data_IF_672489730294
#
_entry.id   IF_672489730294
#
_cell.length_a   1.000
_cell.length_b   1.000
_cell.length_c   1.000
_cell.angle_alpha   90.00
_cell.angle_beta   90.00
_cell.angle_gamma   90.00
#
_symmetry.space_group_name_H-M   'P 1'
#
loop_
_entity.id
_entity.type
_entity.pdbx_description
1 polymer ?
#
# COMPACT_ATOMS: atom_id res chain seq x y z
N UNK A 1 -21.30 49.00 -38.48
CA UNK A 1 -21.21 46.94 -39.18
C UNK A 1 -20.45 46.68 -37.52
N UNK A 2 -21.35 45.39 -37.65
CA UNK A 2 -21.16 44.78 -36.40
C UNK A 2 -20.21 44.69 -35.99
N UNK A 3 -20.23 44.17 -34.48
CA UNK A 3 -19.39 43.45 -33.07
C UNK A 3 -19.92 42.13 -33.67
N UNK A 4 -18.62 41.46 -33.48
CA UNK A 4 -19.14 39.59 -33.60
C UNK A 4 -18.63 39.41 -32.01
N UNK A 5 -19.33 38.87 -31.04
CA UNK A 5 -19.25 38.77 -30.11
C UNK A 5 -19.11 36.97 -29.53
N UNK A 6 -18.21 36.40 -29.71
CA UNK A 6 -17.72 35.05 -29.75
C UNK A 6 -18.19 34.41 -28.06
N UNK A 7 -18.97 34.52 -27.70
CA UNK A 7 -19.38 33.66 -26.60
C UNK A 7 -19.27 32.07 -26.44
N UNK A 8 -17.83 31.84 -26.11
CA UNK A 8 -17.26 30.45 -25.71
C UNK A 8 -18.05 29.99 -24.66
N UNK A 9 -18.97 28.75 -25.42
CA UNK A 9 -19.60 28.34 -24.13
C UNK A 9 -19.12 27.29 -23.18
N UNK A 10 -18.85 27.44 -22.41
CA UNK A 10 -18.07 26.41 -21.18
C UNK A 10 -19.00 25.21 -20.88
N UNK A 11 -19.00 24.11 -21.66
CA UNK A 11 -19.37 22.93 -21.05
C UNK A 11 -18.48 22.18 -19.79
N UNK A 12 -19.71 21.93 -18.77
CA UNK A 12 -19.51 21.49 -17.19
C UNK A 12 -18.89 20.19 -18.16
N UNK A 13 -17.57 19.64 -17.57
CA UNK A 13 -17.04 18.45 -17.52
C UNK A 13 -17.41 17.63 -16.37
N UNK A 14 -18.89 17.19 -16.89
CA UNK A 14 -19.59 15.95 -15.78
C UNK A 14 -18.24 14.70 -15.01
N UNK A 15 -18.12 15.09 -13.81
CA UNK A 15 -18.06 14.34 -12.66
C UNK A 15 -17.31 12.74 -13.86
N UNK A 16 -16.34 11.98 -13.03
CA UNK A 16 -15.93 10.51 -13.66
C UNK A 16 -17.06 9.97 -12.47
N UNK A 17 -17.98 9.52 -13.16
CA UNK A 17 -19.08 8.50 -12.08
C UNK A 17 -18.03 7.21 -12.27
N UNK A 18 -17.42 6.96 -10.73
CA UNK A 18 -16.65 6.27 -10.47
C UNK A 18 -17.68 4.20 -10.96
N UNK A 19 -16.60 3.40 -11.82
CA UNK A 19 -17.28 2.43 -12.61
C UNK A 19 -18.13 1.47 -11.45
N UNK A 20 -19.28 0.62 -11.52
CA UNK A 20 -19.65 -0.35 -10.40
C UNK A 20 -18.71 -1.01 -10.08
N UNK A 21 -17.55 -1.24 -9.08
CA UNK A 21 -16.80 -2.24 -8.95
C UNK A 21 -18.21 -3.53 -8.53
N UNK A 22 -18.12 -4.43 -9.07
CA UNK A 22 -19.07 -5.81 -9.17
C UNK A 22 -18.52 -6.14 -7.32
N UNK A 23 -19.21 -5.56 -6.25
CA UNK A 23 -19.25 -6.27 -5.22
C UNK A 23 -19.64 -7.44 -5.02
N UNK A 24 -18.79 -8.25 -5.11
CA UNK A 24 -18.76 -9.95 -5.30
C UNK A 24 -19.36 -10.45 -3.51
N UNK A 25 -20.37 -10.47 -3.36
CA UNK A 25 -20.97 -10.96 -1.57
C UNK A 25 -20.42 -12.51 -1.83
N UNK A 26 -19.23 -12.08 -0.40
CA UNK A 26 -18.73 -13.84 -0.29
C UNK A 26 -19.55 -14.86 -0.46
N UNK A 27 -20.48 -15.94 -1.15
CA UNK A 27 -20.48 -17.37 -0.94
C UNK A 27 -19.82 -17.77 -0.07
N UNK A 28 -20.29 -18.18 1.33
CA UNK A 28 -19.04 -19.31 2.16
C UNK A 28 -19.22 -20.66 1.31
N UNK A 29 -17.90 -21.01 1.23
CA UNK A 29 -17.40 -22.83 1.05
C UNK A 29 -16.52 -23.06 0.35
N UNK A 30 -16.02 -21.98 -0.77
CA UNK A 30 -14.87 -22.85 -0.97
C UNK A 30 -13.62 -21.58 -1.20
N UNK A 31 -12.32 -21.42 -0.49
CA UNK A 31 -11.33 -20.05 -0.67
C UNK A 31 -10.76 -19.90 1.02
N UNK A 32 -9.38 -19.45 0.76
CA UNK A 32 -8.88 -18.98 2.23
C UNK A 32 -9.81 -18.00 2.60
N UNK A 33 -9.63 -17.81 4.14
CA UNK A 33 -9.73 -16.28 4.87
C UNK A 33 -8.55 -15.70 5.25
N UNK A 34 -8.61 -14.86 6.15
CA UNK A 34 -8.06 -13.91 6.63
C UNK A 34 -8.33 -13.59 7.62
N UNK A 35 -8.44 -13.57 9.67
CA UNK A 35 -9.18 -12.96 10.18
C UNK A 35 -8.37 -12.43 11.43
N UNK A 36 -8.93 -11.67 12.09
CA UNK A 36 -8.17 -11.35 13.17
C UNK A 36 -9.12 -10.11 14.27
N UNK A 37 -8.49 -8.84 15.16
CA UNK A 37 -9.41 -8.74 15.86
C UNK A 37 -8.82 -7.16 16.09
N UNK A 38 -9.45 -6.04 15.90
CA UNK A 38 -9.60 -4.35 16.13
C UNK A 38 -8.99 -3.92 17.16
N UNK A 39 -7.85 -3.89 17.62
CA UNK A 39 -7.84 -3.39 19.31
C UNK A 39 -8.30 -1.83 18.88
N UNK A 40 -9.25 -1.11 19.39
CA UNK A 40 -9.09 0.49 19.47
C UNK A 40 -10.55 0.53 18.15
N UNK A 41 -11.42 -0.33 18.37
CA UNK A 41 -12.22 -0.56 16.76
C UNK A 41 -13.61 0.45 17.03
N UNK A 42 -13.70 1.42 18.23
CA UNK A 42 -14.57 2.06 18.28
C UNK A 42 -14.58 3.13 16.53
N UNK A 43 -13.47 3.03 16.18
CA UNK A 43 -13.65 4.14 15.07
C UNK A 43 -13.33 3.19 13.50
N UNK A 44 -12.98 1.89 13.99
CA UNK A 44 -13.10 1.51 12.37
C UNK A 44 -14.61 1.18 11.78
N UNK A 45 -14.01 2.00 10.19
CA UNK A 45 -15.00 2.02 9.25
C UNK A 45 -15.31 1.21 8.25
N UNK A 46 -14.07 0.25 8.30
CA UNK A 46 -14.15 -0.87 7.48
C UNK A 46 -12.43 -1.88 6.75
N UNK A 47 -13.21 -2.95 6.70
CA UNK A 47 -11.66 -3.87 6.94
C UNK A 47 -11.76 -4.70 5.72
N UNK A 48 -10.93 -4.53 4.68
CA UNK A 48 -11.11 -5.33 3.35
C UNK A 48 -9.46 -6.56 2.96
N UNK A 49 -9.62 -6.97 2.08
CA UNK A 49 -8.19 -7.37 1.47
C UNK A 49 -8.40 -7.65 0.14
N UNK A 50 -7.23 -6.86 -0.26
CA UNK A 50 -6.91 -6.18 -2.15
C UNK A 50 -5.96 -7.11 -2.66
N UNK A 51 -6.37 -8.23 -3.59
CA UNK A 51 -5.49 -8.41 -4.67
C UNK A 51 -4.99 -7.28 -5.26
N UNK A 52 -4.01 -6.90 -5.35
CA UNK A 52 -3.47 -5.52 -6.65
C UNK A 52 -3.38 -6.02 -7.21
N UNK A 53 -2.90 -7.61 -8.07
CA UNK A 53 -2.34 -7.69 -9.30
C UNK A 53 -3.85 -8.24 -10.15
N UNK A 54 -4.92 -8.68 -9.32
CA UNK A 54 -5.92 -9.10 -10.19
C UNK A 54 -7.18 -8.19 -9.86
N UNK A 55 -6.64 -6.23 -9.36
CA UNK A 55 -7.56 -5.62 -9.22
C UNK A 55 -8.51 -5.94 -8.01
N UNK A 56 -8.35 -6.97 -7.33
CA UNK A 56 -9.97 -7.34 -6.75
C UNK A 56 -9.86 -7.18 -5.16
N UNK A 57 -11.28 -6.49 -4.80
CA UNK A 57 -11.34 -6.68 -3.33
C UNK A 57 -12.65 -7.56 -2.46
N UNK A 58 -12.13 -7.87 -1.50
CA UNK A 58 -12.61 -8.79 -0.86
C UNK A 58 -12.97 -7.96 0.20
N UNK A 59 -14.38 -7.58 1.01
CA UNK A 59 -14.65 -6.99 2.05
C UNK A 59 -14.38 -7.61 3.52
N UNK A 60 -14.01 -7.69 4.52
CA UNK A 60 -14.43 -8.17 5.63
C UNK A 60 -15.88 -8.15 6.15
N UNK A 61 -16.45 -9.09 6.84
CA UNK A 61 -17.31 -9.05 8.07
C UNK A 61 -16.71 -8.75 9.00
N UNK A 62 -17.22 -7.70 9.65
CA UNK A 62 -16.75 -6.76 10.81
C UNK A 62 -18.08 -7.06 12.13
N UNK A 63 -17.61 -8.22 13.31
CA UNK A 63 -18.54 -8.17 13.91
C UNK A 63 -18.16 -7.53 15.37
N UNK A 64 -18.83 -7.80 16.70
CA UNK A 64 -18.66 -7.41 18.11
C UNK A 64 -17.49 -7.20 17.83
N UNK A 65 -16.82 -6.04 18.93
CA UNK A 65 -15.72 -6.39 19.65
C UNK A 65 -14.18 -5.89 18.55
N UNK A 66 -14.82 -5.78 17.22
CA UNK A 66 -13.35 -5.28 16.23
C UNK A 66 -13.03 -6.54 15.47
N UNK A 67 -14.00 -7.82 16.14
CA UNK A 67 -13.39 -9.33 14.92
C UNK A 67 -13.85 -9.07 13.78
N UNK A 68 -12.76 -9.45 13.39
CA UNK A 68 -13.76 -9.75 11.46
C UNK A 68 -13.02 -10.91 10.77
N UNK A 69 -13.71 -10.84 9.45
CA UNK A 69 -13.27 -12.15 8.59
C UNK A 69 -13.49 -11.71 6.99
N UNK A 70 -12.18 -11.75 6.27
CA UNK A 70 -12.42 -11.55 4.84
C UNK A 70 -12.44 -13.21 4.78
N UNK A 71 -13.18 -13.87 3.95
CA UNK A 71 -13.39 -15.17 3.41
C UNK A 71 -13.81 -15.18 1.55
N UNK A 72 -13.69 -16.34 1.12
CA UNK A 72 -13.24 -16.65 -0.62
C UNK A 72 -12.52 -16.02 -1.05
N UNK A 73 -11.17 -15.95 -0.62
CA UNK A 73 -9.37 -15.78 -0.77
C UNK A 73 -9.71 -17.04 -1.85
N UNK A 74 -9.24 -16.60 -2.98
CA UNK A 74 -8.54 -17.84 -3.61
C UNK A 74 -7.33 -17.78 -3.11
N UNK A 75 -6.84 -19.41 -3.02
CA UNK A 75 -5.61 -19.94 -2.74
C UNK A 75 -4.26 -19.54 -3.31
N UNK A 76 -3.38 -19.25 -2.79
CA UNK A 76 -1.70 -18.74 -3.09
C UNK A 76 -1.82 -17.09 -4.19
N UNK A 77 -2.67 -16.64 -3.85
CA UNK A 77 -3.07 -15.51 -4.55
C UNK A 77 -2.26 -14.06 -3.18
N UNK A 78 -1.57 -13.25 -3.31
CA UNK A 78 -0.99 -12.35 -2.31
C UNK A 78 -2.12 -11.33 -1.82
N UNK A 79 -2.18 -10.86 -0.65
CA UNK A 79 -3.48 -9.81 -0.23
C UNK A 79 -2.66 -8.81 0.47
N UNK A 80 -3.10 -7.56 0.58
CA UNK A 80 -2.68 -6.75 1.05
C UNK A 80 -3.87 -6.22 2.16
N UNK A 81 -4.47 -6.03 3.37
CA UNK A 81 -5.17 -5.96 4.06
C UNK A 81 -5.64 -3.84 4.65
N UNK A 82 -6.38 -3.75 4.31
CA UNK A 82 -6.54 -2.24 4.10
C UNK A 82 -7.97 -1.90 5.34
N UNK A 83 -7.86 -1.10 6.40
CA UNK A 83 -8.49 -0.91 7.14
C UNK A 83 -8.39 0.64 7.61
N UNK A 84 -9.40 1.25 7.27
CA UNK A 84 -9.94 2.61 7.19
C UNK A 84 -10.35 2.61 8.66
N UNK A 85 -10.36 3.79 9.37
CA UNK A 85 -10.75 4.51 10.79
C UNK A 85 -10.88 5.36 11.01
N UNK A 86 -11.52 6.34 11.29
CA UNK A 86 -11.42 7.41 11.96
C UNK A 86 -10.64 8.75 10.80
N UNK A 87 -10.77 8.55 9.64
CA UNK A 87 -10.35 9.55 8.87
C UNK A 87 -8.94 9.23 8.13
N UNK A 88 -8.67 7.89 8.71
CA UNK A 88 -6.86 7.63 8.80
C UNK A 88 -7.44 5.85 8.07
N UNK A 89 -6.04 5.49 7.27
CA UNK A 89 -5.72 4.41 6.75
C UNK A 89 -4.44 3.32 7.66
N UNK A 90 -4.78 2.13 8.11
CA UNK A 90 -4.05 1.11 7.69
C UNK A 90 -3.75 0.54 6.92
N UNK A 91 -2.77 0.26 6.32
CA UNK A 91 -2.68 -0.76 4.43
C UNK A 91 -1.42 -1.38 4.93
N UNK A 92 -1.56 -2.76 4.22
CA UNK A 92 -1.02 -3.87 4.25
C UNK A 92 0.21 -3.14 2.52
N UNK A 93 1.40 -3.31 2.96
CA UNK A 93 2.01 -3.48 1.48
C UNK A 93 3.41 -4.73 1.71
N UNK A 94 2.87 -5.40 0.59
CA UNK A 94 3.85 -6.54 0.37
C UNK A 94 5.44 -5.81 0.22
N UNK A 95 6.56 -5.96 1.22
CA UNK A 95 7.87 -6.01 0.90
C UNK A 95 8.57 -7.12 0.66
N UNK A 96 7.93 -8.51 0.71
CA UNK A 96 8.88 -9.31 0.65
C UNK A 96 9.35 -9.92 -0.51
N UNK A 97 10.86 -10.32 -0.82
CA UNK A 97 11.52 -10.59 -1.63
C UNK A 97 11.45 -11.76 -2.05
N UNK A 98 12.41 -12.21 -3.08
CA UNK A 98 12.58 -13.46 -3.16
C UNK A 98 14.04 -14.00 -2.73
N UNK A 99 13.87 -15.13 -2.53
CA UNK A 99 15.16 -15.77 -1.78
C UNK A 99 16.61 -15.47 -2.71
N UNK A 100 17.79 -15.28 -2.15
CA UNK A 100 19.07 -15.57 -3.61
C UNK A 100 19.18 -16.56 -3.82
N UNK A 101 20.18 -16.34 -4.48
CA UNK A 101 20.44 -17.51 -5.56
C UNK A 101 22.08 -17.87 -5.20
N UNK A 102 22.36 -17.09 -4.36
CA UNK A 102 23.97 -17.14 -3.43
C UNK A 102 23.59 -18.21 -2.60
N UNK A 103 25.05 -18.81 -2.38
CA UNK A 103 24.48 -20.13 -1.30
C UNK A 103 24.73 -19.86 0.05
N UNK A 104 25.13 -18.48 0.33
CA UNK A 104 24.71 -18.10 1.57
C UNK A 104 23.75 -16.62 1.50
N UNK A 105 22.47 -16.57 2.39
CA UNK A 105 21.80 -15.43 2.10
C UNK A 105 22.58 -14.50 2.82
N UNK A 106 22.19 -13.25 2.64
CA UNK A 106 22.64 -12.37 2.96
C UNK A 106 21.55 -10.72 3.32
N UNK A 107 21.57 -10.22 4.31
CA UNK A 107 20.16 -9.04 4.34
C UNK A 107 21.09 -8.04 3.89
N UNK A 108 20.31 -6.75 3.22
CA UNK A 108 20.82 -5.77 2.70
C UNK A 108 21.84 -5.01 3.43
N UNK A 109 22.59 -4.33 2.77
CA UNK A 109 24.37 -3.19 3.50
C UNK A 109 23.44 -1.89 3.62
N UNK A 110 24.16 -1.78 4.62
CA UNK A 110 23.90 0.28 4.53
C UNK A 110 24.19 0.51 3.14
N UNK A 111 25.39 0.02 2.96
CA UNK A 111 26.04 0.49 1.06
C UNK A 111 24.75 0.53 0.54
N UNK A 112 24.48 -0.64 0.27
CA UNK A 112 23.30 -1.57 -0.75
C UNK A 112 21.97 -0.63 -0.74
N UNK A 113 21.43 -0.10 0.76
CA UNK A 113 20.31 0.78 0.64
C UNK A 113 20.55 2.31 0.78
N UNK A 114 22.14 2.98 0.92
CA UNK A 114 22.57 4.03 -0.19
C UNK A 114 22.72 3.82 -1.54
N UNK A 115 23.01 2.78 -2.04
CA UNK A 115 23.30 2.95 -3.89
C UNK A 115 22.17 2.81 -4.19
N UNK A 116 20.82 1.83 -3.73
CA UNK A 116 19.21 2.23 -4.31
C UNK A 116 18.62 3.31 -3.82
N UNK A 117 18.83 4.29 -2.72
CA UNK A 117 18.40 5.73 -2.98
C UNK A 117 18.90 6.51 -4.05
N UNK A 118 20.23 6.26 -4.01
CA UNK A 118 20.41 7.29 -5.02
C UNK A 118 20.73 6.50 -6.76
N UNK A 119 20.13 5.28 -6.89
CA UNK A 119 19.56 4.43 -7.85
C UNK A 119 18.08 5.15 -8.46
N UNK A 120 16.91 5.11 -7.06
CA UNK A 120 15.95 5.81 -7.40
C UNK A 120 15.98 6.98 -7.71
N UNK A 121 16.66 8.14 -7.10
CA UNK A 121 16.60 9.62 -7.51
C UNK A 121 17.02 10.11 -8.53
N UNK A 122 18.11 9.25 -9.22
CA UNK A 122 18.16 9.41 -10.66
C UNK A 122 17.19 9.01 -11.70
N UNK A 123 16.48 7.38 -10.80
CA UNK A 123 15.17 7.02 -11.96
C UNK A 123 14.21 8.13 -12.06
N UNK A 124 13.83 8.82 -10.85
CA UNK A 124 12.90 9.60 -10.49
C UNK A 124 13.24 10.82 -11.73
N UNK A 125 12.42 10.89 -12.03
CA UNK A 125 12.36 12.16 -13.55
C UNK A 125 11.59 13.29 -13.30
N UNK A 126 10.02 13.08 -12.63
CA UNK A 126 9.06 13.44 -12.70
C UNK A 126 8.83 14.62 -11.30
N UNK A 127 8.68 13.24 -10.16
CA UNK A 127 8.37 14.04 -8.80
C UNK A 127 9.88 14.77 -8.40
N UNK A 128 9.10 15.82 -7.25
CA UNK A 128 10.81 16.40 -7.11
C UNK A 128 11.09 16.32 -5.40
N UNK A 129 10.00 15.47 -4.72
CA UNK A 129 10.04 14.76 -3.60
C UNK A 129 9.92 13.30 -3.48
N UNK A 130 10.99 12.52 -3.21
CA UNK A 130 11.50 11.54 -2.70
C UNK A 130 11.19 11.23 -1.03
N UNK A 131 10.22 10.52 -0.67
CA UNK A 131 10.87 10.02 0.91
C UNK A 131 10.76 8.76 0.87
N UNK A 132 11.40 7.79 1.26
CA UNK A 132 11.62 6.37 1.51
C UNK A 132 11.52 5.54 2.94
N UNK A 133 10.21 5.24 2.54
CA UNK A 133 9.40 4.39 3.73
C UNK A 133 10.13 3.54 4.29
N UNK A 134 10.72 2.56 3.40
CA UNK A 134 10.74 1.33 3.75
C UNK A 134 11.79 0.84 2.24
N UNK A 135 12.98 0.29 3.31
CA UNK A 135 13.84 -0.74 1.60
C UNK A 135 14.20 -1.70 2.77
N UNK A 136 13.38 -2.80 1.84
CA UNK A 136 13.61 -4.09 3.11
C UNK A 136 14.26 -5.40 1.64
N UNK A 137 14.94 -6.26 1.51
CA UNK A 137 15.24 -7.40 1.00
C UNK A 137 17.03 -8.02 1.62
N UNK A 138 17.47 -8.57 0.20
CA UNK A 138 18.88 -9.21 0.65
C UNK A 138 20.10 -8.98 -0.35
N UNK A 139 20.75 -9.65 -0.54
CA UNK A 139 22.15 -9.26 -0.83
C UNK A 139 21.84 -9.14 -2.94
N UNK A 140 20.62 -10.06 -3.28
CA UNK A 140 19.98 -10.03 -4.38
C UNK A 140 19.09 -9.03 -4.88
N UNK A 141 17.71 -9.12 -4.18
CA UNK A 141 16.83 -8.47 -4.55
C UNK A 141 16.64 -7.40 -3.06
N UNK A 142 15.54 -6.37 -3.88
CA UNK A 142 14.98 -5.81 -2.85
C UNK A 142 13.95 -4.88 -3.11
N UNK A 143 13.01 -4.74 -2.20
CA UNK A 143 11.52 -4.28 -1.72
C UNK A 143 11.75 -2.64 -1.83
N UNK A 144 11.40 -1.67 -2.24
CA UNK A 144 11.22 0.13 -1.77
C UNK A 144 9.71 0.46 -1.32
N UNK A 145 9.58 0.74 -0.66
CA UNK A 145 8.18 2.05 -0.42
C UNK A 145 8.72 2.84 -0.39
N UNK A 146 8.18 3.45 -1.54
CA UNK A 146 8.36 4.93 -1.69
C UNK A 146 7.56 6.06 -2.03
N UNK A 147 7.23 7.42 -0.90
CA UNK A 147 6.19 8.27 -1.38
C UNK A 147 6.73 9.21 -2.24
N UNK A 148 6.45 9.81 -3.13
CA UNK A 148 6.69 10.57 -4.10
C UNK A 148 5.54 11.97 -4.39
N UNK A 149 6.27 12.96 -4.15
CA UNK A 149 5.51 13.87 -4.86
C UNK A 149 5.83 14.95 -5.54
N UNK A 150 5.04 15.30 -6.55
CA UNK A 150 5.17 16.63 -7.42
C UNK A 150 4.70 17.80 -7.08
N UNK A 151 5.36 18.67 -6.40
CA UNK A 151 4.59 20.12 -6.08
C UNK A 151 5.41 21.15 -6.49
N UNK A 152 6.06 21.23 -7.90
CA UNK A 152 6.25 22.22 -8.85
C UNK A 152 5.72 21.89 -10.22
N UNK A 153 5.14 23.42 -10.42
CA UNK A 153 4.22 23.45 -11.65
C UNK A 153 4.47 22.19 -12.58
N UNK A 154 3.42 21.79 -13.47
CA UNK A 154 3.79 21.02 -14.18
C UNK A 154 2.42 21.08 -15.73
N UNK A 155 2.80 20.44 -16.68
CA UNK A 155 1.68 20.55 -17.75
C UNK A 155 0.20 20.90 -17.25
N UNK A 156 -0.58 21.59 -17.55
CA UNK A 156 -1.96 21.33 -17.09
C UNK A 156 -2.74 21.79 -15.25
N UNK A 157 -1.01 21.89 -14.16
CA UNK A 157 -1.48 22.16 -12.61
C UNK A 157 -1.83 23.49 -12.44
N UNK A 158 -2.71 23.20 -11.79
CA UNK A 158 -3.34 24.88 -11.06
C UNK A 158 -2.40 25.13 -9.86
N UNK A 159 -2.34 25.92 -9.68
CA UNK A 159 -1.37 26.52 -8.35
C UNK A 159 -1.63 26.07 -7.03
N UNK A 160 -1.22 25.30 -6.06
CA UNK A 160 -1.08 24.59 -5.01
C UNK A 160 -1.97 23.48 -5.14
N UNK A 161 -1.72 22.98 -6.57
CA UNK A 161 -2.01 21.34 -6.85
C UNK A 161 -0.35 20.35 -6.38
N UNK A 162 -0.90 19.31 -6.04
CA UNK A 162 0.30 18.16 -5.93
C UNK A 162 0.28 16.89 -6.96
N UNK A 163 0.86 16.27 -7.33
CA UNK A 163 0.56 14.65 -7.68
C UNK A 163 1.45 13.89 -6.42
N UNK A 164 0.48 13.01 -5.68
CA UNK A 164 0.75 12.36 -5.17
C UNK A 164 1.14 11.08 -5.18
N UNK A 165 2.24 10.16 -5.36
CA UNK A 165 2.10 8.63 -5.29
C UNK A 165 2.39 8.02 -4.50
N UNK A 166 2.43 6.74 -3.73
CA UNK A 166 2.72 6.07 -3.15
C UNK A 166 3.23 4.78 -3.96
N UNK A 167 4.49 4.30 -3.99
CA UNK A 167 5.04 3.09 -4.98
C UNK A 167 5.99 1.69 -4.11
N UNK A 168 5.31 0.87 -4.67
CA UNK A 168 6.78 -0.42 -4.72
C UNK A 168 7.11 -0.51 -5.61
N UNK A 169 8.65 -0.50 -5.55
CA UNK A 169 9.85 -0.40 -6.78
C UNK A 169 10.55 -1.86 -6.30
N UNK A 170 10.63 -2.84 -7.24
CA UNK A 170 11.37 -4.04 -7.06
C UNK A 170 12.91 -3.83 -7.98
N UNK A 171 13.79 -4.25 -7.30
CA UNK A 171 15.35 -4.16 -7.54
C UNK A 171 16.19 -5.32 -7.70
N UNK A 172 16.51 -5.77 -8.77
CA UNK A 172 17.40 -7.36 -8.21
C UNK A 172 19.23 -6.61 -8.91
N UNK A 173 20.17 -7.29 -8.47
CA UNK A 173 21.49 -6.93 -8.42
C UNK A 173 22.08 -8.36 -9.12
N UNK A 174 21.93 -9.02 -10.18
CA UNK A 174 22.69 -9.79 -10.95
C UNK A 174 24.01 -10.17 -10.86
N UNK A 175 24.81 -8.96 -10.98
CA UNK A 175 26.35 -8.50 -10.49
C UNK A 175 26.55 -7.88 -9.57
N UNK A 176 27.18 -6.61 -9.71
CA UNK A 176 27.56 -5.44 -8.95
C UNK A 176 26.99 -4.37 -8.68
N UNK A 177 25.87 -3.96 -9.53
CA UNK A 177 24.82 -3.14 -9.28
C UNK A 177 23.73 -3.48 -9.43
N UNK A 178 22.74 -2.34 -8.51
CA UNK A 178 21.17 -2.79 -8.48
C UNK A 178 20.39 -1.65 -10.28
N UNK A 179 19.68 -3.37 -10.28
CA UNK A 179 18.66 -2.68 -11.33
C UNK A 179 17.31 -2.83 -11.01
N UNK A 180 16.67 -1.65 -11.55
CA UNK A 180 15.05 -1.87 -11.23
C UNK A 180 14.52 -2.87 -12.11
N UNK A 181 13.81 -4.11 -11.68
CA UNK A 181 13.05 -4.86 -12.17
C UNK A 181 12.60 -4.85 -13.20
N UNK A 182 12.70 -5.49 -14.54
CA UNK A 182 12.17 -5.46 -15.25
C UNK A 182 10.36 -6.38 -15.57
N UNK A 183 10.35 -6.84 -14.88
CA UNK A 183 9.44 -7.94 -14.77
C UNK A 183 7.63 -7.31 -13.76
N UNK A 184 8.57 -6.21 -13.09
CA UNK A 184 7.38 -5.72 -12.11
C UNK A 184 7.86 -4.47 -12.07
N UNK A 185 7.35 -2.89 -12.82
CA UNK A 185 8.19 -1.66 -12.67
C UNK A 185 8.15 -1.37 -11.28
N UNK A 186 6.86 -1.42 -10.95
CA UNK A 186 6.23 -1.11 -9.21
C UNK A 186 5.08 -1.69 -9.15
N UNK A 187 4.45 -1.29 -8.13
CA UNK A 187 3.26 -1.81 -7.48
C UNK A 187 2.79 -0.68 -7.32
N UNK A 188 1.54 0.21 -7.92
CA UNK A 188 1.61 1.15 -7.67
C UNK A 188 -0.01 1.07 -6.35
N UNK A 189 0.34 1.94 -5.35
CA UNK A 189 -0.74 1.74 -4.12
C UNK A 189 -1.83 3.50 -4.28
N UNK A 190 -1.33 4.72 -4.89
CA UNK A 190 -1.81 5.40 -5.00
C UNK A 190 -1.59 6.44 -5.58
N UNK A 191 -1.88 7.43 -6.55
CA UNK A 191 -1.69 8.03 -7.92
C UNK A 191 -3.03 9.02 -7.60
N UNK A 192 -2.54 10.00 -6.97
CA UNK A 192 -3.75 11.21 -6.64
C UNK A 192 -3.74 12.61 -7.31
N UNK A 193 -4.29 13.30 -8.05
CA UNK A 193 -4.21 14.74 -7.85
C UNK A 193 -4.86 15.51 -7.32
N UNK A 194 -4.73 16.06 -6.51
CA UNK A 194 -4.83 17.13 -5.33
C UNK A 194 -4.37 18.47 -4.75
N UNK A 195 -5.17 19.35 -4.15
CA UNK A 195 -4.51 20.43 -3.26
C UNK A 195 -3.47 19.78 -2.10
N UNK A 196 -2.82 20.80 -1.95
CA UNK A 196 -1.29 20.69 -0.76
C UNK A 196 -2.30 20.56 0.31
N UNK A 197 -3.43 21.29 0.48
CA UNK A 197 -4.49 20.93 1.67
C UNK A 197 -4.97 19.92 2.07
N UNK A 198 -5.41 19.19 0.74
CA UNK A 198 -5.62 17.84 1.20
C UNK A 198 -4.79 16.79 1.07
N UNK A 199 -3.67 16.90 0.32
CA UNK A 199 -2.38 16.27 0.55
C UNK A 199 -2.08 16.16 2.64
N UNK A 200 -1.79 17.16 2.53
CA UNK A 200 -1.45 17.15 4.67
C UNK A 200 -2.45 17.36 5.66
N UNK A 201 -3.39 16.63 5.33
CA UNK A 201 -5.13 16.13 5.85
C UNK A 201 -4.82 14.22 5.44
N UNK A 202 -4.20 13.90 4.35
CA UNK A 202 -3.52 12.57 4.54
C UNK A 202 -3.18 11.75 5.84
N UNK A 203 -3.86 10.21 5.89
CA UNK A 203 -3.65 9.73 7.09
C UNK A 203 -3.27 8.71 6.70
N UNK A 204 -1.74 7.63 6.42
CA UNK A 204 -1.77 6.89 6.05
C UNK A 204 -1.04 6.06 6.50
N UNK A 205 -0.59 5.18 7.11
CA UNK A 205 -0.01 3.96 7.46
C UNK A 205 0.42 2.86 7.05
N UNK A 206 1.12 2.36 6.24
CA UNK A 206 1.59 1.49 5.25
C UNK A 206 2.37 0.48 6.62
N UNK A 207 1.77 -0.88 6.74
CA UNK A 207 2.25 -1.80 7.73
C UNK A 207 2.91 -3.30 6.65
N UNK A 208 4.07 -3.50 6.44
CA UNK A 208 4.60 -4.81 6.00
C UNK A 208 3.53 -5.97 6.50
N UNK A 209 3.18 -5.99 7.54
CA UNK A 209 2.95 -7.42 8.60
C UNK A 209 1.44 -7.75 8.23
N UNK A 210 0.90 -6.67 7.46
CA UNK A 210 -0.43 -6.83 6.86
C UNK A 210 -0.57 -6.90 5.35
N UNK A 211 0.83 -6.63 4.44
CA UNK A 211 0.73 -7.13 3.39
C UNK A 211 1.45 -8.84 3.00
N UNK A 212 1.09 -8.89 1.33
CA UNK A 212 1.34 -10.36 0.92
C UNK A 212 0.80 -11.41 1.56
N UNK A 213 -0.50 -11.01 2.55
CA UNK A 213 -1.11 -12.33 3.11
C UNK A 213 -1.04 -13.73 2.14
N UNK A 214 -0.98 -14.99 2.17
CA UNK A 214 -0.98 -15.76 1.37
C UNK A 214 -2.01 -17.16 1.79
N UNK A 215 -3.32 -16.91 1.80
CA UNK A 215 -3.65 -17.98 2.29
C UNK A 215 -3.31 -19.25 1.20
N UNK A 216 -2.89 -20.55 1.76
CA UNK A 216 -2.66 -21.78 0.81
C UNK A 216 -3.97 -22.61 1.00
N UNK A 217 -3.59 -23.91 0.06
CA UNK A 217 -4.56 -24.96 0.18
C UNK A 217 -4.30 -25.87 1.95
N UNK A 218 -2.83 -25.98 2.12
CA UNK A 218 -2.65 -26.43 3.42
C UNK A 218 -2.83 -25.52 4.70
N UNK A 219 -2.39 -24.18 4.23
CA UNK A 219 -3.02 -23.06 5.82
C UNK A 219 -3.71 -22.25 4.88
N UNK A 220 -5.37 -22.58 4.72
CA UNK A 220 -6.18 -21.69 4.17
C UNK A 220 -6.95 -20.52 4.84
N UNK A 221 -6.69 -20.51 6.74
CA UNK A 221 -6.67 -19.43 7.78
C UNK A 221 -5.59 -18.37 8.17
N UNK A 222 -5.22 -17.52 7.46
CA UNK A 222 -4.50 -16.69 8.64
C UNK A 222 -4.97 -16.12 9.24
N UNK A 223 -4.75 -15.84 10.18
CA UNK A 223 -4.91 -15.35 11.84
C UNK A 223 -3.71 -14.29 11.85
N UNK A 224 -4.27 -12.99 12.23
CA UNK A 224 -3.31 -11.77 12.31
C UNK A 224 -3.36 -11.53 13.53
N UNK A 225 -4.65 -12.25 14.61
CA UNK A 225 -4.55 -11.95 16.16
C UNK A 225 -4.93 -10.62 16.22
N UNK A 226 -4.39 -9.96 17.14
CA UNK A 226 -5.05 -8.23 17.56
C UNK A 226 -3.99 -7.61 16.89
N UNK A 227 -4.96 -6.45 15.83
CA UNK A 227 -4.33 -5.39 15.59
C UNK A 227 -4.62 -4.27 16.26
N UNK A 228 -3.47 -3.70 17.00
CA UNK A 228 -3.43 -2.16 17.19
C UNK A 228 -3.93 -1.21 16.47
N UNK A 229 -4.46 -0.57 16.64
CA UNK A 229 -4.49 0.80 15.54
C UNK A 229 -4.23 1.88 15.48
N UNK A 230 -3.14 2.40 14.60
CA UNK A 230 -2.43 3.44 14.98
C UNK A 230 -3.01 4.65 15.19
N UNK A 231 -2.60 5.89 16.27
CA UNK A 231 -3.44 7.29 16.39
C UNK A 231 -3.84 7.59 14.89
N UNK A 232 -5.04 8.24 14.86
CA UNK A 232 -4.95 8.89 13.01
C UNK A 232 -4.58 10.36 12.75
N UNK A 233 -3.28 9.96 13.06
CA UNK A 233 -2.30 11.48 12.93
C UNK A 233 -2.06 11.81 11.18
N UNK A 234 -2.35 13.16 10.63
CA UNK A 234 -2.14 13.73 9.62
C UNK A 234 -0.33 13.02 9.10
N UNK A 235 -0.34 12.60 7.87
CA UNK A 235 1.33 11.95 7.36
C UNK A 235 0.70 10.61 6.54
N UNK A 236 2.16 10.14 5.51
CA UNK A 236 1.68 9.49 5.38
C UNK A 236 3.53 8.65 5.73
N UNK A 237 3.36 7.45 6.43
CA UNK A 237 4.54 7.01 7.02
C UNK A 237 4.55 5.05 6.89
N UNK A 238 5.44 4.38 7.46
CA UNK A 238 4.96 3.00 7.78
C UNK A 238 4.85 3.10 9.63
N UNK A 239 4.29 1.92 9.83
CA UNK A 239 4.15 1.54 10.97
C UNK A 239 5.87 1.09 11.92
N UNK A 240 5.63 2.16 13.03
CA UNK A 240 6.90 1.31 13.57
C UNK A 240 6.70 -0.38 13.69
N UNK A 241 7.48 -0.97 14.06
CA UNK A 241 7.48 -2.32 14.57
C UNK A 241 7.22 -2.44 15.96
N UNK A 242 6.03 -2.68 16.38
CA UNK A 242 5.14 -2.63 17.82
C UNK A 242 5.92 -4.42 18.07
N UNK A 243 6.61 -4.49 18.93
CA UNK A 243 6.86 -5.28 19.74
C UNK A 243 5.98 -6.38 20.42
N UNK A 244 5.83 -7.55 19.58
CA UNK A 244 4.35 -8.68 20.24
C UNK A 244 5.20 -8.74 21.87
N UNK A 245 4.41 -8.35 22.55
CA UNK A 245 4.05 -9.14 24.16
C UNK A 245 3.69 -10.14 23.42
N UNK A 246 4.24 -11.35 23.59
CA UNK A 246 4.29 -12.57 23.74
C UNK A 246 3.51 -12.90 24.86
N UNK A 247 2.36 -13.36 24.78
CA UNK A 247 2.01 -14.05 25.91
C UNK A 247 2.28 -15.55 26.58
N UNK A 248 3.65 -14.99 26.62
CA UNK A 248 4.07 -16.69 27.02
C UNK A 248 4.08 -16.66 28.32
N UNK A 249 2.56 -17.77 28.45
CA UNK A 249 2.51 -18.59 30.11
C UNK A 249 3.24 -17.67 31.29
N UNK A 250 2.16 -17.09 32.51
CA UNK A 250 1.99 -17.82 33.10
C UNK A 250 1.92 -19.41 33.20
N UNK A 251 2.92 -20.21 33.48
CA UNK A 251 2.79 -21.42 34.57
C UNK A 251 3.54 -21.32 35.65
N UNK A 252 2.91 -21.79 36.59
CA UNK A 252 3.19 -21.56 38.23
C UNK A 252 4.76 -21.93 38.42
#
# INVERSE_FOLDING_TARGET
>A
MSLLLATLLMLPIAGAQAAPGGEATASEADGGAIVGRLEGAAGAVSVAAIDRRAARRYQAVVGEKGVFRVSGLPANAGYDLIIDYQQARLEGVDLHVPPSDYEEEQPLTDEDRQELRERMQRLNRFEDVLEFLAIEGNIQHAAVLVNKLRTRPFLGSKPGEVIWRAEIWHFERPEDHWLKSSDELFVLLYRERMTRAAYDKQAVTFNPRLGGLRPTDAEPVIDLGTIVLPPPQAGIRLAAEQTMQENEESTP
#
